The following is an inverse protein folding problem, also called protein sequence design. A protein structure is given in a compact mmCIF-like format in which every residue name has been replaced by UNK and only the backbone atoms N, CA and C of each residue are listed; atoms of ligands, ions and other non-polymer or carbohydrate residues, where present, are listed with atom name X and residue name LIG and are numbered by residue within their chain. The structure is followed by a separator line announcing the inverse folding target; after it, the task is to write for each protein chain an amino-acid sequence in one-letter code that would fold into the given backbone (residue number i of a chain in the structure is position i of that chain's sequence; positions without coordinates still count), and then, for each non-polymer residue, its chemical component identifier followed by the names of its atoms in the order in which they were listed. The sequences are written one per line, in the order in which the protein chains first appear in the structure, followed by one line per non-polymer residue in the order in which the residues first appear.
data_IF_643766646243
#
_entry.id   IF_643766646243
#
_cell.length_a   1.000
_cell.length_b   1.000
_cell.length_c   1.000
_cell.angle_alpha   90.00
_cell.angle_beta   90.00
_cell.angle_gamma   90.00
#
_symmetry.space_group_name_H-M   'P 1'
#
loop_
_entity.id
_entity.type
_entity.pdbx_description
1 polymer ?
#
# COMPACT_ATOMS: atom_id res chain seq x y z
N UNK A 1 15.93 7.81 -33.63
CA UNK A 1 16.54 9.23 -32.50
C UNK A 1 15.42 10.29 -33.14
N UNK A 2 15.15 11.25 -32.90
CA UNK A 2 14.22 11.73 -32.53
C UNK A 2 13.90 12.88 -33.39
N UNK A 3 13.16 12.02 -34.97
CA UNK A 3 13.25 12.98 -36.10
C UNK A 3 11.74 13.42 -36.43
N UNK A 4 10.94 13.37 -35.70
CA UNK A 4 9.61 14.19 -36.14
C UNK A 4 8.93 14.62 -35.09
N UNK A 5 9.71 15.36 -34.40
CA UNK A 5 9.35 16.56 -33.33
C UNK A 5 8.43 17.82 -34.36
N UNK A 6 7.24 17.29 -34.58
CA UNK A 6 6.25 18.62 -35.01
C UNK A 6 6.50 19.85 -33.76
N UNK A 7 6.72 20.73 -34.50
CA UNK A 7 6.39 21.73 -33.31
C UNK A 7 4.65 21.93 -33.33
N UNK A 8 5.05 20.90 -31.77
CA UNK A 8 3.18 20.94 -31.18
C UNK A 8 3.65 22.05 -29.62
N UNK A 9 2.38 22.85 -29.05
CA UNK A 9 2.51 22.72 -27.59
C UNK A 9 1.54 21.91 -27.05
N UNK A 10 1.79 21.56 -25.69
CA UNK A 10 0.94 21.06 -24.95
C UNK A 10 -0.15 21.73 -24.41
N UNK A 11 -1.42 20.95 -24.83
CA UNK A 11 -3.06 21.79 -24.73
C UNK A 11 -3.27 20.24 -24.06
N UNK A 12 -4.45 21.03 -22.97
CA UNK A 12 -4.80 19.26 -22.01
C UNK A 12 -6.04 18.73 -22.91
N UNK A 13 -6.55 19.21 -23.95
CA UNK A 13 -7.74 18.80 -24.65
C UNK A 13 -7.04 18.26 -25.95
N UNK A 14 -6.34 19.45 -26.84
CA UNK A 14 -5.78 18.91 -28.39
C UNK A 14 -5.03 18.46 -28.15
N UNK A 15 -3.62 18.94 -27.53
CA UNK A 15 -2.38 18.29 -27.99
C UNK A 15 -1.96 17.31 -26.50
N UNK A 16 -2.66 16.48 -25.63
CA UNK A 16 -2.47 16.13 -24.52
C UNK A 16 -0.63 14.99 -24.45
N UNK A 17 -0.37 14.68 -25.57
CA UNK A 17 0.62 13.85 -25.51
C UNK A 17 1.63 14.60 -26.37
N UNK A 18 1.60 16.08 -26.10
CA UNK A 18 3.25 16.94 -26.40
C UNK A 18 4.02 17.42 -25.30
N UNK A 19 5.28 17.14 -25.61
CA UNK A 19 6.13 17.06 -24.27
C UNK A 19 6.75 18.73 -24.70
N UNK A 20 5.84 19.65 -25.01
CA UNK A 20 6.69 21.06 -24.98
C UNK A 20 5.50 21.53 -24.16
N UNK A 21 6.44 22.52 -23.24
CA UNK A 21 5.10 23.02 -22.24
C UNK A 21 5.81 24.47 -22.72
N UNK A 22 4.66 25.34 -21.83
CA UNK A 22 5.06 26.92 -21.89
C UNK A 22 5.20 26.62 -20.51
N UNK A 23 6.47 27.96 -19.64
CA UNK A 23 6.30 27.96 -18.43
C UNK A 23 5.47 28.55 -17.89
N UNK A 24 4.25 29.90 -18.21
CA UNK A 24 3.17 30.05 -18.15
C UNK A 24 2.00 28.94 -17.52
N UNK A 25 1.83 28.12 -18.79
CA UNK A 25 1.40 26.40 -18.34
C UNK A 25 1.47 26.31 -17.21
N UNK A 26 2.96 25.87 -16.66
CA UNK A 26 3.42 25.05 -16.00
C UNK A 26 3.28 25.67 -14.57
N UNK A 27 3.65 27.01 -14.60
CA UNK A 27 2.99 27.97 -13.23
C UNK A 27 1.69 27.75 -13.05
N UNK A 28 0.92 28.35 -13.88
CA UNK A 28 -0.41 28.25 -13.41
C UNK A 28 -0.89 27.02 -13.12
N UNK A 29 -0.36 25.97 -13.38
CA UNK A 29 -1.21 24.61 -13.26
C UNK A 29 -0.55 23.91 -11.63
N UNK A 30 0.65 24.57 -11.27
CA UNK A 30 1.30 24.24 -10.43
C UNK A 30 0.58 25.04 -8.77
N UNK A 31 0.21 26.42 -9.51
CA UNK A 31 -0.36 27.24 -8.34
C UNK A 31 -1.61 27.87 -8.90
N UNK A 32 -2.66 28.19 -8.41
CA UNK A 32 -3.46 29.12 -8.91
C UNK A 32 -3.66 30.22 -8.34
N UNK A 33 -3.01 30.71 -7.22
CA UNK A 33 -2.73 32.10 -6.60
C UNK A 33 -1.77 32.91 -7.27
N UNK A 34 -2.73 34.29 -7.92
CA UNK A 34 -1.69 35.29 -8.72
C UNK A 34 -0.63 35.64 -8.13
N UNK A 35 -0.99 36.07 -6.83
CA UNK A 35 0.24 36.87 -5.88
C UNK A 35 1.16 35.76 -5.62
N UNK A 36 0.84 34.59 -5.32
CA UNK A 36 2.11 33.30 -5.31
C UNK A 36 3.02 32.98 -6.35
N UNK A 37 1.86 33.20 -7.44
CA UNK A 37 3.05 33.05 -8.91
C UNK A 37 3.94 33.97 -9.12
N UNK A 38 3.31 35.44 -8.73
CA UNK A 38 4.03 36.97 -9.18
C UNK A 38 5.90 36.44 -8.19
N UNK A 39 5.38 36.25 -6.81
CA UNK A 39 6.26 35.68 -5.89
C UNK A 39 7.20 34.72 -6.34
N UNK A 40 6.61 32.97 -6.99
CA UNK A 40 7.60 32.86 -7.22
C UNK A 40 8.57 32.97 -8.52
N UNK A 41 8.24 33.92 -9.22
CA UNK A 41 8.87 34.60 -10.43
C UNK A 41 9.93 35.35 -9.80
N UNK A 42 9.66 36.10 -8.97
CA UNK A 42 10.59 37.02 -8.31
C UNK A 42 11.72 36.18 -7.13
N UNK A 43 11.34 35.55 -6.60
CA UNK A 43 11.94 35.23 -5.33
C UNK A 43 12.41 33.30 -5.61
N UNK A 44 11.66 33.12 -6.78
CA UNK A 44 12.28 31.59 -7.36
C UNK A 44 10.90 30.61 -6.15
N UNK A 45 11.28 29.26 -6.99
CA UNK A 45 10.54 28.02 -6.49
C UNK A 45 10.67 27.02 -6.84
N UNK A 46 9.90 25.89 -6.16
CA UNK A 46 10.21 24.47 -7.03
C UNK A 46 8.94 23.58 -7.13
N UNK A 47 9.17 23.55 -8.42
CA UNK A 47 7.93 23.05 -9.10
C UNK A 47 7.94 21.56 -9.62
N UNK A 48 7.45 20.48 -9.31
CA UNK A 48 7.68 19.03 -9.75
C UNK A 48 6.35 18.98 -11.25
N UNK A 49 7.09 18.04 -11.80
CA UNK A 49 6.64 17.92 -13.15
C UNK A 49 6.55 16.17 -12.88
N UNK A 50 5.46 15.41 -12.95
CA UNK A 50 4.98 14.28 -12.68
C UNK A 50 4.64 13.79 -14.01
N UNK A 51 5.38 12.82 -14.59
CA UNK A 51 5.00 11.95 -15.60
C UNK A 51 4.52 10.61 -15.26
N UNK A 52 3.27 10.38 -15.03
CA UNK A 52 2.50 9.15 -14.88
C UNK A 52 2.21 8.21 -15.87
N UNK A 53 2.59 6.97 -15.80
CA UNK A 53 2.64 5.89 -16.96
C UNK A 53 1.95 4.99 -15.87
N UNK A 54 0.43 4.62 -16.72
CA UNK A 54 -0.25 3.55 -16.74
C UNK A 54 -0.57 2.74 -17.35
N UNK A 55 -0.34 2.00 -17.38
CA UNK A 55 -0.37 1.63 -19.11
C UNK A 55 -0.44 -0.40 -18.47
N UNK A 56 -1.60 -0.47 -19.56
CA UNK A 56 -1.47 -2.39 -20.05
C UNK A 56 -1.05 -2.42 -21.42
N UNK A 57 -0.14 -3.74 -20.76
CA UNK A 57 0.94 -4.23 -22.03
C UNK A 57 -0.21 -5.26 -22.50
N UNK A 58 -1.59 -5.93 -22.73
CA UNK A 58 -1.90 -6.51 -23.13
C UNK A 58 -2.06 -6.22 -24.74
N UNK A 59 -2.55 -4.50 -24.37
CA UNK A 59 -2.77 -3.21 -25.47
C UNK A 59 -1.71 -3.36 -26.15
N UNK A 60 -1.94 -2.39 -27.38
CA UNK A 60 -0.53 -2.32 -28.19
C UNK A 60 0.04 -1.16 -27.75
N UNK A 61 1.47 -1.43 -27.28
CA UNK A 61 2.35 -0.03 -26.93
C UNK A 61 2.01 0.79 -26.98
N UNK A 62 2.01 1.38 -28.26
CA UNK A 62 1.39 2.94 -28.88
C UNK A 62 0.59 3.79 -28.35
N UNK A 63 -0.17 2.85 -27.30
CA UNK A 63 -1.36 3.45 -26.69
C UNK A 63 -0.83 3.86 -25.38
N UNK A 64 -0.02 3.12 -24.50
CA UNK A 64 0.64 3.31 -23.56
C UNK A 64 1.02 4.96 -23.62
N UNK A 65 0.78 5.88 -22.92
CA UNK A 65 0.97 7.32 -22.90
C UNK A 65 1.42 7.84 -21.66
N UNK A 66 2.18 9.48 -21.67
CA UNK A 66 1.98 9.49 -19.56
C UNK A 66 1.21 10.27 -19.77
N UNK A 67 0.66 10.78 -18.51
CA UNK A 67 -0.07 11.77 -17.82
C UNK A 67 0.46 12.90 -17.28
N UNK A 68 0.60 14.13 -17.51
CA UNK A 68 1.23 14.59 -16.92
C UNK A 68 0.55 15.76 -16.39
N UNK A 69 1.12 15.63 -14.99
CA UNK A 69 0.92 16.55 -13.97
C UNK A 69 1.83 17.50 -13.40
N UNK A 70 1.64 19.05 -12.92
CA UNK A 70 2.43 19.59 -12.05
C UNK A 70 2.14 20.45 -10.62
N UNK A 71 3.01 20.37 -9.86
CA UNK A 71 2.64 20.69 -8.33
C UNK A 71 3.88 21.53 -8.03
N UNK A 72 3.47 22.45 -6.84
CA UNK A 72 4.34 23.25 -6.26
C UNK A 72 4.97 22.09 -5.05
N UNK A 73 6.06 22.12 -4.56
CA UNK A 73 6.69 21.27 -3.90
C UNK A 73 7.25 22.53 -2.32
N UNK A 74 7.90 23.55 -2.92
CA UNK A 74 8.16 24.33 -1.85
C UNK A 74 6.93 25.04 -0.62
N UNK A 75 7.16 25.31 0.30
CA UNK A 75 6.05 25.98 0.97
C UNK A 75 5.78 27.26 0.34
N UNK A 76 4.45 27.63 0.39
CA UNK A 76 3.99 28.84 0.02
C UNK A 76 4.52 29.95 0.60
N UNK A 77 4.58 31.09 -0.04
CA UNK A 77 4.95 32.38 0.84
C UNK A 77 3.94 32.91 1.76
N UNK A 78 2.82 32.50 1.52
CA UNK A 78 1.84 33.31 3.04
C UNK A 78 1.96 32.39 3.99
N UNK A 79 2.53 31.10 4.20
CA UNK A 79 2.88 30.02 4.95
C UNK A 79 4.25 30.33 6.29
N UNK A 80 4.92 31.76 5.54
CA UNK A 80 6.07 32.39 6.06
C UNK A 80 7.20 31.45 6.46
N UNK A 81 7.56 30.94 5.36
CA UNK A 81 8.59 29.60 5.11
C UNK A 81 9.57 30.15 5.71
N UNK A 82 10.95 29.65 6.56
CA UNK A 82 11.94 30.05 6.88
C UNK A 82 12.84 30.66 6.03
N UNK A 83 12.70 30.32 4.45
CA UNK A 83 13.68 30.38 3.63
C UNK A 83 12.71 31.06 2.31
N UNK A 84 12.34 31.94 1.96
CA UNK A 84 11.94 32.55 0.81
C UNK A 84 11.94 31.80 -0.52
N UNK A 85 11.45 31.03 -1.12
CA UNK A 85 11.49 30.51 -2.47
C UNK A 85 13.03 29.61 -2.73
N UNK A 86 13.38 29.57 -3.45
CA UNK A 86 14.67 28.97 -4.37
C UNK A 86 15.28 29.79 -4.76
N UNK A 87 16.98 30.19 -4.15
CA UNK A 87 17.99 30.99 -4.54
C UNK A 87 19.03 29.76 -4.18
N UNK A 88 20.35 30.13 -5.29
CA UNK A 88 21.71 29.40 -4.95
C UNK A 88 22.79 30.45 -5.39
N UNK A 89 23.67 30.69 -4.70
CA UNK A 89 24.92 31.79 -4.84
C UNK A 89 26.04 30.42 -5.91
N UNK A 90 26.29 31.17 -7.38
CA UNK A 90 27.94 30.58 -7.39
C UNK A 90 28.88 31.68 -7.87
N UNK A 91 30.29 31.36 -7.94
CA UNK A 91 30.87 32.12 -7.83
C UNK A 91 31.91 31.68 -9.00
N UNK A 92 31.97 33.24 -9.82
CA UNK A 92 32.93 32.98 -10.98
C UNK A 92 34.68 33.59 -10.58
N UNK A 93 35.44 33.01 -10.76
CA UNK A 93 36.84 33.54 -10.33
C UNK A 93 37.87 33.67 -11.50
N UNK A 94 38.25 34.70 -11.31
CA UNK A 94 39.26 35.30 -12.75
C UNK A 94 40.17 35.62 -12.06
N UNK A 95 41.28 35.90 -12.65
CA UNK A 95 43.01 36.50 -12.46
C UNK A 95 42.85 37.39 -13.27
N UNK A 96 43.89 39.08 -12.40
CA UNK A 96 44.27 39.62 -13.13
C UNK A 96 45.68 40.10 -12.52
N UNK A 97 46.53 39.66 -13.69
CA UNK A 97 48.11 39.95 -12.80
C UNK A 97 48.44 39.12 -12.10
N UNK A 98 49.04 39.31 -11.02
CA UNK A 98 49.14 38.21 -9.60
C UNK A 98 47.74 37.83 -8.65
N UNK A 99 46.63 39.11 -8.48
CA UNK A 99 45.78 38.63 -7.56
C UNK A 99 44.61 37.84 -8.46
N UNK A 100 44.35 37.62 -7.55
CA UNK A 100 43.00 36.42 -7.57
C UNK A 100 41.57 37.09 -7.27
N UNK A 101 40.59 37.50 -8.28
CA UNK A 101 39.14 38.29 -7.83
C UNK A 101 38.44 36.96 -8.31
N UNK A 102 37.23 37.00 -7.55
CA UNK A 102 36.02 36.70 -7.70
C UNK A 102 34.62 37.38 -7.66
N UNK A 103 34.13 37.04 -8.71
CA UNK A 103 32.23 37.37 -8.85
C UNK A 103 31.13 36.49 -8.38
N UNK A 104 31.15 36.70 -6.92
CA UNK A 104 29.92 36.30 -6.22
C UNK A 104 28.61 36.76 -6.85
N UNK A 105 27.61 35.71 -7.37
CA UNK A 105 26.67 35.80 -8.04
C UNK A 105 25.43 34.82 -7.07
N UNK A 106 24.58 35.73 -7.07
CA UNK A 106 23.32 35.32 -6.47
C UNK A 106 22.61 35.16 -7.43
N UNK A 107 21.59 33.98 -7.69
CA UNK A 107 20.59 33.60 -8.94
C UNK A 107 19.56 33.89 -7.64
N UNK A 108 18.08 33.67 -8.30
CA UNK A 108 16.50 33.42 -8.33
C UNK A 108 16.56 32.61 -9.32
N UNK A 109 15.58 31.70 -9.42
CA UNK A 109 14.47 31.49 -9.88
C UNK A 109 13.80 29.63 -9.72
N UNK A 110 12.75 29.17 -11.27
CA UNK A 110 12.20 28.18 -10.86
C UNK A 110 13.19 26.74 -10.85
N UNK A 111 13.17 25.67 -10.04
CA UNK A 111 13.67 24.79 -9.93
C UNK A 111 12.52 23.53 -10.44
N UNK A 112 12.72 22.98 -11.54
CA UNK A 112 11.54 21.98 -11.94
C UNK A 112 12.29 20.38 -11.59
N UNK A 113 11.76 19.88 -10.79
CA UNK A 113 12.15 18.55 -10.38
C UNK A 113 10.83 17.59 -11.69
N UNK A 114 11.11 17.08 -12.27
CA UNK A 114 10.95 15.57 -13.26
C UNK A 114 10.75 14.65 -12.41
N UNK A 115 9.79 14.05 -12.14
CA UNK A 115 9.21 12.52 -11.30
C UNK A 115 9.14 11.59 -12.11
N UNK A 116 9.16 10.39 -12.38
CA UNK A 116 8.40 9.38 -13.32
C UNK A 116 8.06 8.61 -12.41
N UNK A 117 6.70 8.62 -12.87
CA UNK A 117 6.00 7.31 -11.82
C UNK A 117 5.80 6.44 -13.16
N UNK A 118 5.45 5.11 -12.87
CA UNK A 118 4.51 4.40 -13.72
C UNK A 118 3.96 3.08 -13.31
N UNK A 119 3.02 2.25 -13.61
CA UNK A 119 2.70 0.88 -13.62
C UNK A 119 2.22 0.19 -14.99
N UNK A 120 2.95 -1.05 -14.60
CA UNK A 120 2.34 -2.09 -15.88
C UNK A 120 1.72 -3.44 -15.65
N UNK A 121 0.57 -3.37 -16.08
CA UNK A 121 0.47 -4.59 -16.00
C UNK A 121 -0.15 -5.63 -17.51
N UNK A 122 0.50 -6.73 -17.35
CA UNK A 122 0.56 -7.67 -18.45
C UNK A 122 -0.39 -8.96 -17.82
N UNK A 123 -1.14 -9.23 -18.74
CA UNK A 123 -1.58 -10.76 -18.34
C UNK A 123 -0.63 -11.97 -18.26
N UNK A 124 -0.63 -12.29 -17.22
CA UNK A 124 0.17 -13.34 -16.60
C UNK A 124 -0.62 -14.69 -16.24
N UNK A 125 -0.63 -15.67 -17.05
CA UNK A 125 -1.43 -16.71 -16.58
C UNK A 125 -1.30 -17.68 -15.53
N UNK A 126 -0.16 -17.23 -14.44
CA UNK A 126 0.66 -17.85 -13.04
C UNK A 126 -0.62 -16.82 -11.99
N UNK A 127 -0.64 -15.56 -12.50
CA UNK A 127 -1.44 -14.24 -11.80
C UNK A 127 -3.03 -14.88 -11.21
N UNK A 128 -3.30 -14.87 -12.84
CA UNK A 128 -4.86 -15.80 -12.97
C UNK A 128 -5.01 -17.53 -12.01
N UNK A 129 -4.50 -18.15 -12.10
CA UNK A 129 -4.00 -18.98 -11.56
C UNK A 129 -4.21 -19.17 -10.13
N UNK A 130 -3.34 -18.09 -9.38
CA UNK A 130 -3.25 -18.02 -7.94
C UNK A 130 -5.18 -17.20 -7.63
N UNK A 131 -5.11 -16.11 -8.37
CA UNK A 131 -6.68 -15.52 -7.93
C UNK A 131 -7.65 -16.51 -7.71
N UNK A 132 -8.04 -17.11 -8.64
CA UNK A 132 -8.66 -18.52 -9.00
C UNK A 132 -8.59 -19.22 -8.01
N UNK A 133 -7.27 -19.77 -7.40
CA UNK A 133 -7.23 -20.77 -6.07
C UNK A 133 -7.41 -20.08 -5.04
N UNK A 134 -7.48 -18.81 -5.38
CA UNK A 134 -8.22 -17.84 -3.60
C UNK A 134 -9.50 -17.55 -3.52
N UNK A 135 -9.98 -17.79 -5.07
CA UNK A 135 -11.57 -17.39 -5.29
C UNK A 135 -12.13 -19.04 -4.59
N UNK A 136 -11.64 -20.37 -4.86
CA UNK A 136 -11.88 -21.38 -4.90
C UNK A 136 -12.17 -21.34 -3.65
N UNK A 137 -10.71 -21.10 -2.82
CA UNK A 137 -10.65 -21.10 -1.26
C UNK A 137 -11.69 -20.64 -0.29
N UNK A 138 -12.12 -19.40 -0.65
CA UNK A 138 -13.21 -18.51 0.11
C UNK A 138 -14.19 -19.31 -0.08
N UNK A 139 -14.60 -20.25 -0.94
CA UNK A 139 -15.96 -20.62 -1.36
C UNK A 139 -16.04 -21.68 0.03
N UNK A 140 -15.16 -22.58 0.33
CA UNK A 140 -15.04 -23.47 1.12
C UNK A 140 -15.20 -22.64 3.06
N UNK A 141 -15.35 -21.24 2.76
CA UNK A 141 -15.15 -20.62 4.46
C UNK A 141 -17.02 -20.48 3.93
N UNK A 142 -17.49 -20.22 2.93
CA UNK A 142 -18.42 -19.29 2.75
C UNK A 142 -19.51 -20.59 3.41
N UNK A 143 -19.19 -22.14 2.65
CA UNK A 143 -20.34 -22.87 3.26
C UNK A 143 -19.96 -23.72 4.86
N UNK A 144 -18.46 -23.10 5.48
CA UNK A 144 -18.55 -23.88 6.94
C UNK A 144 -19.40 -22.37 7.40
N UNK A 145 -19.43 -21.34 7.14
CA UNK A 145 -20.59 -20.27 7.93
C UNK A 145 -21.79 -20.49 7.88
N UNK A 146 -22.12 -20.85 6.08
CA UNK A 146 -23.67 -21.39 6.26
C UNK A 146 -24.05 -22.28 7.09
N UNK A 147 -23.24 -23.95 7.35
CA UNK A 147 -22.98 -24.95 8.30
C UNK A 147 -23.77 -24.45 9.57
N UNK A 148 -22.55 -23.32 10.21
CA UNK A 148 -22.98 -22.90 11.15
C UNK A 148 -24.21 -21.80 11.70
N UNK A 149 -24.46 -21.20 10.97
CA UNK A 149 -25.61 -20.37 10.88
C UNK A 149 -27.21 -21.32 10.90
N UNK A 150 -26.94 -22.67 9.90
CA UNK A 150 -28.15 -23.34 9.84
C UNK A 150 -28.27 -24.18 11.78
N UNK A 151 -27.06 -24.71 11.80
CA UNK A 151 -26.96 -25.36 13.13
C UNK A 151 -27.47 -24.34 14.37
N UNK A 152 -26.96 -23.20 14.76
CA UNK A 152 -26.95 -22.64 15.61
C UNK A 152 -28.31 -21.34 15.27
N UNK A 153 -28.66 -21.48 14.74
CA UNK A 153 -29.66 -19.86 14.13
C UNK A 153 -30.82 -20.29 13.73
N UNK A 154 -30.75 -21.29 12.95
CA UNK A 154 -32.10 -21.80 12.40
C UNK A 154 -32.98 -22.54 13.26
N UNK A 155 -34.50 -22.11 12.50
CA UNK A 155 -35.54 -22.86 14.31
C UNK A 155 -35.86 -24.39 13.37
N UNK A 156 -34.87 -24.71 12.57
CA UNK A 156 -34.93 -26.21 12.17
C UNK A 156 -33.60 -26.99 12.27
N UNK A 157 -32.71 -26.66 13.17
CA UNK A 157 -31.60 -27.14 13.54
C UNK A 157 -31.73 -28.88 14.01
N UNK A 158 -32.46 -29.38 14.57
CA UNK A 158 -32.90 -30.39 15.22
C UNK A 158 -33.61 -31.64 13.71
N UNK A 159 -34.11 -31.09 12.57
CA UNK A 159 -34.30 -31.74 11.30
C UNK A 159 -32.94 -32.00 10.81
N UNK A 160 -32.16 -30.64 10.68
CA UNK A 160 -31.08 -30.44 9.69
C UNK A 160 -30.34 -31.90 10.66
N UNK A 161 -29.88 -31.57 11.59
CA UNK A 161 -29.09 -32.53 12.90
C UNK A 161 -29.18 -34.03 12.92
N UNK A 162 -30.73 -34.62 12.23
CA UNK A 162 -30.85 -35.56 12.54
C UNK A 162 -30.89 -36.37 10.63
N UNK A 163 -30.61 -35.35 9.71
CA UNK A 163 -30.39 -35.64 8.46
C UNK A 163 -29.19 -36.04 7.76
N UNK A 164 -28.30 -34.99 9.08
CA UNK A 164 -26.77 -35.07 8.55
C UNK A 164 -25.88 -35.52 9.70
N UNK A 165 -26.23 -35.80 10.57
CA UNK A 165 -25.22 -36.52 11.63
C UNK A 165 -26.09 -37.93 11.90
N UNK A 166 -25.11 -38.97 11.77
CA UNK A 166 -25.25 -40.40 12.24
C UNK A 166 -24.21 -40.42 13.34
N UNK A 167 -25.16 -41.02 14.87
CA UNK A 167 -24.36 -41.03 15.79
C UNK A 167 -23.92 -42.48 15.56
N UNK A 168 -22.23 -42.56 15.65
CA UNK A 168 -22.01 -44.08 15.50
C UNK A 168 -21.21 -44.27 17.25
N UNK A 169 -21.87 -45.49 17.84
CA UNK A 169 -21.43 -45.74 19.03
C UNK A 169 -20.31 -46.32 18.56
N UNK A 170 -18.83 -46.34 19.53
CA UNK A 170 -17.71 -47.16 19.29
C UNK A 170 -18.07 -47.40 20.67
N UNK A 171 -18.15 -48.78 20.27
CA UNK A 171 -18.00 -49.62 21.76
C UNK A 171 -16.37 -49.80 21.53
N UNK A 172 -16.09 -49.66 23.04
CA UNK A 172 -14.90 -50.05 23.66
C UNK A 172 -14.67 -51.44 24.10
N UNK A 173 -14.24 -52.09 23.02
CA UNK A 173 -14.11 -53.56 23.58
C UNK A 173 -12.58 -53.50 24.64
N UNK A 174 -12.75 -53.37 25.89
CA UNK A 174 -11.69 -53.63 26.93
C UNK A 174 -13.20 -54.14 28.02
N UNK A 175 -13.31 -55.37 27.71
CA UNK A 175 -13.18 -56.12 28.97
C UNK A 175 -13.42 -57.58 28.37
N UNK A 176 -12.18 -58.09 28.34
CA UNK A 176 -12.55 -59.86 29.08
C UNK A 176 -11.21 -59.98 29.94
N UNK A 177 -12.40 -60.90 31.10
CA UNK A 177 -11.78 -61.46 31.93
C UNK A 177 -10.65 -61.03 33.19
N UNK A 178 -10.77 -60.98 34.36
CA UNK A 178 -10.17 -61.78 35.64
C UNK A 178 -11.22 -62.35 36.44
N UNK A 179 -11.49 -63.43 37.07
CA UNK A 179 -12.76 -63.33 38.05
C UNK A 179 -12.91 -62.51 39.80
N UNK A 180 -13.99 -63.19 39.93
CA UNK A 180 -14.55 -62.48 41.81
C UNK A 180 -13.55 -63.22 42.35
N UNK A 181 -13.36 -62.60 43.69
CA UNK A 181 -13.07 -62.85 45.03
C UNK A 181 -13.74 -61.50 45.97
N UNK A 182 -14.62 -62.67 46.72
CA UNK A 182 -15.22 -61.67 48.02
C UNK A 182 -14.69 -61.23 48.79
N UNK A 183 -14.83 -60.06 49.36
CA UNK A 183 -15.10 -59.90 50.53
C UNK A 183 -15.73 -58.73 51.07
N UNK A 184 -16.77 -59.61 51.67
CA UNK A 184 -17.73 -58.73 53.46
C UNK A 184 -16.68 -57.14 53.67
N UNK A 185 -17.12 -56.60 54.33
CA UNK A 185 -17.85 -55.76 55.88
C UNK A 185 -17.97 -54.31 55.31
N UNK A 186 -18.92 -53.63 56.69
CA UNK A 186 -18.77 -52.32 56.97
C UNK A 186 -17.35 -51.86 56.93
N UNK A 187 -17.33 -50.35 56.57
CA UNK A 187 -18.15 -49.06 57.75
C UNK A 187 -17.65 -47.88 57.10
N UNK A 188 -18.96 -47.03 57.80
CA UNK A 188 -19.18 -45.69 58.49
C UNK A 188 -17.47 -44.88 57.62
N UNK A 189 -17.93 -43.47 56.82
CA UNK A 189 -17.06 -42.37 57.86
C UNK A 189 -17.57 -41.14 56.78
N UNK A 190 -17.48 -40.05 57.29
CA UNK A 190 -17.67 -38.61 56.75
C UNK A 190 -16.16 -38.36 56.31
N UNK A 191 -15.72 -37.44 55.23
CA UNK A 191 -15.69 -35.81 55.87
C UNK A 191 -15.35 -35.10 54.46
N UNK A 192 -15.73 -34.30 54.68
CA UNK A 192 -16.23 -33.26 54.03
C UNK A 192 -14.65 -32.09 53.60
N UNK A 193 -14.17 -31.79 52.63
CA UNK A 193 -13.36 -30.75 52.51
C UNK A 193 -13.75 -30.39 51.01
N UNK A 194 -13.78 -28.82 51.19
CA UNK A 194 -14.27 -27.59 49.75
C UNK A 194 -13.05 -26.82 49.86
N UNK A 195 -12.81 -25.78 49.04
CA UNK A 195 -12.03 -26.16 47.95
C UNK A 195 -10.57 -25.35 48.10
N UNK A 196 -9.68 -25.15 47.33
CA UNK A 196 -9.21 -24.06 46.73
C UNK A 196 -8.32 -23.99 45.38
N UNK A 197 -8.59 -22.48 45.20
CA UNK A 197 -8.05 -21.83 43.59
C UNK A 197 -6.94 -22.52 42.72
N UNK A 198 -6.66 -22.42 41.76
CA UNK A 198 -5.50 -21.14 41.11
C UNK A 198 -5.55 -21.30 39.46
N UNK A 199 -5.87 -20.80 38.78
CA UNK A 199 -5.38 -19.86 37.35
C UNK A 199 -4.31 -20.67 36.91
N UNK A 200 -4.44 -21.23 35.45
CA UNK A 200 -3.21 -20.89 34.53
C UNK A 200 -3.89 -20.45 33.03
N UNK A 201 -4.08 -19.16 32.66
CA UNK A 201 -4.33 -18.43 31.54
C UNK A 201 -2.88 -17.95 30.82
N UNK A 202 -1.84 -18.48 30.47
CA UNK A 202 -1.42 -18.21 29.57
C UNK A 202 -0.33 -18.48 28.49
N UNK A 203 -0.47 -18.04 27.39
CA UNK A 203 0.34 -19.24 25.95
C UNK A 203 -0.36 -19.59 24.59
N UNK A 204 -1.46 -18.71 24.53
CA UNK A 204 -1.21 -18.92 22.63
C UNK A 204 -1.54 -17.70 21.94
N UNK A 205 -0.96 -16.62 22.14
CA UNK A 205 -1.06 -15.55 21.44
C UNK A 205 0.96 -15.07 21.13
N UNK A 206 0.94 -15.98 19.73
CA UNK A 206 2.31 -15.61 18.90
C UNK A 206 1.98 -16.45 17.75
N UNK A 207 1.51 -16.33 16.53
CA UNK A 207 1.93 -16.58 15.53
C UNK A 207 0.53 -16.29 14.24
N UNK A 208 0.39 -14.63 14.09
CA UNK A 208 0.01 -14.22 13.12
C UNK A 208 0.30 -12.42 13.22
N UNK A 209 1.91 -12.36 12.43
CA UNK A 209 1.49 -10.74 11.55
C UNK A 209 2.75 -11.24 10.95
N UNK A 210 2.58 -11.21 9.52
CA UNK A 210 3.55 -11.10 8.19
C UNK A 210 2.89 -10.59 7.47
N UNK A 211 2.76 -9.32 7.22
CA UNK A 211 2.01 -8.46 5.98
C UNK A 211 3.67 -8.09 5.58
N UNK A 212 3.98 -8.63 4.07
CA UNK A 212 4.86 -8.08 2.82
C UNK A 212 4.74 -6.65 3.21
N UNK A 213 5.37 -5.95 3.68
CA UNK A 213 6.16 -4.81 3.10
C UNK A 213 6.98 -4.29 2.47
N UNK A 214 7.08 -3.93 1.03
CA UNK A 214 7.74 -3.80 0.29
C UNK A 214 8.53 -2.10 -0.04
N UNK A 215 9.85 -2.38 0.91
CA UNK A 215 10.26 -1.01 1.19
C UNK A 215 10.94 -0.51 -0.25
N UNK A 216 9.86 0.90 -0.89
CA UNK A 216 10.91 1.67 -1.35
C UNK A 216 12.30 1.88 -1.55
N UNK A 217 13.48 2.27 -2.71
CA UNK A 217 14.04 2.45 -2.74
C UNK A 217 14.42 3.88 -2.93
N UNK A 218 15.33 4.36 -2.44
CA UNK A 218 15.44 6.43 -2.58
C UNK A 218 16.87 5.60 -3.42
N UNK A 219 16.75 6.61 -4.60
CA UNK A 219 17.58 6.85 -5.72
C UNK A 219 18.03 8.38 -5.57
N UNK A 220 19.21 8.16 -5.02
CA UNK A 220 20.13 9.50 -5.37
C UNK A 220 20.95 9.64 -6.44
N UNK A 221 20.63 11.36 -7.13
CA UNK A 221 21.57 11.80 -8.14
C UNK A 221 21.94 12.43 -7.23
#
# INVERSE_FOLDING_TARGET
MADDLKPCVFHPKDDKHCPIFTLDYIVNQAENGSNERDLMLQYGGVISIKLDWDCNLDRNIKICKPAYSFARLDVPYREKPFSVGFNFRYASTWKHERDQFRTLTKAYGLRFIIATSGQAGKFDFIRLSLNIGSLVGIFGLATFFCDIIILHLSKGAKLYRKHVFEMAHFRTRFSSAIPSTKMDSKDNSNNRLNPTTNNETTLLNGLITDSTKIRGKTVRM
#
